data_IF_350051183412
#
_entry.id   IF_350051183412
#
_cell.length_a   1.000
_cell.length_b   1.000
_cell.length_c   1.000
_cell.angle_alpha   90.00
_cell.angle_beta   90.00
_cell.angle_gamma   90.00
#
_symmetry.space_group_name_H-M   'P 1'
#
loop_
_entity.id
_entity.type
_entity.pdbx_description
1 polymer ?
#
# COMPACT_ATOMS: atom_id res chain seq x y z
N UNK A 1 -16.05 20.92 57.29
CA UNK A 1 -15.69 20.28 56.75
C UNK A 1 -15.62 21.45 55.60
N UNK A 2 -14.33 21.24 54.66
CA UNK A 2 -14.08 21.83 53.71
C UNK A 2 -14.19 21.09 52.56
N UNK A 3 -15.44 21.35 51.60
CA UNK A 3 -15.28 20.16 50.02
C UNK A 3 -14.74 21.16 49.48
N UNK A 4 -13.27 20.63 48.68
CA UNK A 4 -12.19 21.36 47.72
C UNK A 4 -13.16 20.77 46.43
N UNK A 5 -13.82 21.90 45.82
CA UNK A 5 -14.24 21.93 44.29
C UNK A 5 -13.64 21.30 43.30
N UNK A 6 -13.18 20.09 43.32
CA UNK A 6 -12.27 19.88 42.18
C UNK A 6 -12.66 20.30 40.67
N UNK A 7 -12.02 21.72 40.28
CA UNK A 7 -12.44 22.10 38.94
C UNK A 7 -11.93 20.65 37.58
N UNK A 8 -12.93 20.58 37.19
CA UNK A 8 -12.58 19.34 36.05
C UNK A 8 -11.94 20.03 34.67
N UNK A 9 -10.42 19.61 34.93
CA UNK A 9 -9.40 19.90 34.37
C UNK A 9 -9.95 19.75 32.70
N UNK A 10 -9.96 20.81 31.95
CA UNK A 10 -10.84 21.00 30.48
C UNK A 10 -9.62 19.73 29.55
N UNK A 11 -10.40 18.83 28.71
CA UNK A 11 -9.59 17.86 28.13
C UNK A 11 -8.53 18.70 27.09
N UNK A 12 -7.52 18.57 26.34
CA UNK A 12 -6.22 18.80 25.95
C UNK A 12 -6.99 19.94 24.41
N UNK A 13 -6.81 21.14 24.36
CA UNK A 13 -7.50 21.85 23.16
C UNK A 13 -6.17 21.77 22.47
N UNK A 14 -6.51 20.29 21.52
CA UNK A 14 -5.45 20.04 20.46
C UNK A 14 -5.49 21.34 19.44
N UNK A 15 -4.54 21.90 19.32
CA UNK A 15 -4.51 23.43 18.25
C UNK A 15 -5.44 22.72 16.95
N UNK A 16 -6.30 24.13 16.76
CA UNK A 16 -6.71 23.71 15.22
C UNK A 16 -6.09 23.00 13.95
N UNK A 17 -4.73 24.26 13.83
CA UNK A 17 -3.64 23.55 12.91
C UNK A 17 -3.12 22.54 13.30
N UNK A 18 -2.81 22.14 13.93
CA UNK A 18 -2.07 20.56 13.96
C UNK A 18 -3.27 19.54 14.00
N UNK A 19 -4.41 19.52 13.93
CA UNK A 19 -5.52 18.72 13.26
C UNK A 19 -5.89 18.56 11.61
N UNK A 20 -5.11 19.90 11.30
CA UNK A 20 -5.05 20.11 9.93
C UNK A 20 -4.17 19.62 9.25
N UNK A 21 -3.02 19.79 9.67
CA UNK A 21 -1.58 19.08 9.03
C UNK A 21 -1.86 18.06 9.52
N UNK A 22 -2.12 16.87 10.20
CA UNK A 22 -2.15 15.43 10.23
C UNK A 22 -3.28 15.17 9.46
N UNK A 23 -4.45 15.84 9.07
CA UNK A 23 -5.43 15.58 8.17
C UNK A 23 -4.42 15.55 6.85
N UNK A 24 -3.82 16.49 6.53
CA UNK A 24 -3.41 16.44 4.83
C UNK A 24 -2.18 15.58 5.20
N UNK A 25 -1.55 15.33 6.01
CA UNK A 25 -0.17 14.45 6.11
C UNK A 25 -1.40 12.83 6.19
N UNK A 26 -2.08 12.75 6.73
CA UNK A 26 -2.90 11.68 6.41
C UNK A 26 -3.37 11.72 4.54
N UNK A 27 -3.77 12.35 4.10
CA UNK A 27 -4.02 12.70 2.77
C UNK A 27 -2.86 12.23 1.65
N UNK A 28 -1.82 12.56 2.36
CA UNK A 28 -0.52 13.04 1.20
C UNK A 28 0.13 10.96 1.41
N UNK A 29 0.12 10.93 2.43
CA UNK A 29 0.40 9.25 2.28
C UNK A 29 -0.51 8.49 1.86
N UNK A 30 -2.03 8.81 1.91
CA UNK A 30 -2.95 7.86 0.83
C UNK A 30 -2.61 8.38 -0.89
N UNK A 31 -2.52 9.49 -0.77
CA UNK A 31 -2.52 9.65 -2.40
C UNK A 31 -0.88 9.05 -3.18
N UNK A 32 0.39 8.99 -2.22
CA UNK A 32 1.57 8.22 -2.41
C UNK A 32 1.04 6.81 -2.50
N UNK A 33 0.61 6.16 -1.50
CA UNK A 33 -0.06 4.89 -1.38
C UNK A 33 -1.09 4.87 -2.80
N UNK A 34 -1.71 5.77 -3.51
CA UNK A 34 -2.42 5.29 -4.47
C UNK A 34 -1.58 5.22 -5.70
N UNK A 35 -1.09 5.77 -5.93
CA UNK A 35 0.34 5.48 -6.88
C UNK A 35 1.47 4.53 -7.21
N UNK A 36 1.92 4.21 -5.79
CA UNK A 36 2.71 2.98 -5.19
C UNK A 36 2.00 1.82 -5.65
N UNK A 37 0.35 1.81 -5.41
CA UNK A 37 -0.53 0.62 -5.19
C UNK A 37 -0.79 0.24 -6.86
N UNK A 38 -0.90 1.63 -7.39
CA UNK A 38 -1.77 0.96 -9.05
C UNK A 38 -0.69 1.13 -10.07
N UNK A 39 0.42 1.81 -9.41
CA UNK A 39 1.54 1.27 -10.97
C UNK A 39 1.94 0.19 -11.36
N UNK A 40 1.67 -1.11 -11.15
CA UNK A 40 1.87 -2.34 -11.24
C UNK A 40 0.58 -2.47 -12.50
N UNK A 41 -0.80 -2.22 -11.55
CA UNK A 41 -2.44 -2.42 -12.72
C UNK A 41 -1.61 -1.75 -14.51
N UNK A 42 -0.74 -0.50 -14.25
CA UNK A 42 -0.81 0.56 -15.17
C UNK A 42 0.33 -0.40 -16.40
N UNK A 43 1.26 -0.60 -15.58
CA UNK A 43 2.10 -1.36 -16.49
C UNK A 43 1.89 -2.31 -16.76
N UNK A 44 0.99 -3.30 -16.15
CA UNK A 44 0.82 -4.67 -16.86
C UNK A 44 -0.33 -3.93 -18.20
N UNK A 45 -1.55 -3.02 -17.85
CA UNK A 45 -2.16 -2.73 -18.52
C UNK A 45 -1.92 -2.33 -19.44
N UNK A 46 -0.62 -1.54 -19.80
CA UNK A 46 0.20 -0.91 -20.81
C UNK A 46 1.14 -1.85 -22.06
N UNK A 47 1.31 -2.94 -21.30
CA UNK A 47 2.07 -4.22 -21.83
C UNK A 47 1.02 -4.93 -22.89
N UNK A 48 -0.04 -5.56 -21.93
CA UNK A 48 -0.90 -5.88 -22.78
C UNK A 48 -1.80 -5.86 -24.00
N UNK A 49 -1.85 -4.22 -23.68
CA UNK A 49 -2.82 -3.31 -24.41
C UNK A 49 -1.96 -2.87 -25.82
N UNK A 50 -0.50 -3.01 -25.50
CA UNK A 50 0.20 -2.31 -26.41
C UNK A 50 -0.24 -0.25 -26.43
N UNK A 51 -0.16 0.10 -25.16
CA UNK A 51 -0.61 1.41 -24.88
C UNK A 51 0.69 2.02 -24.04
N UNK A 52 2.04 0.91 -23.59
CA UNK A 52 3.02 1.54 -22.94
C UNK A 52 3.37 2.83 -23.38
N UNK A 53 3.76 3.07 -24.86
CA UNK A 53 4.59 4.24 -25.41
C UNK A 53 3.25 5.32 -25.23
N UNK A 54 2.08 5.11 -24.90
CA UNK A 54 0.87 6.21 -24.72
C UNK A 54 0.94 6.90 -23.34
N UNK A 55 1.16 5.39 -22.16
CA UNK A 55 1.19 5.92 -21.16
C UNK A 55 2.36 6.77 -20.52
N UNK A 56 3.48 6.73 -21.57
CA UNK A 56 5.18 7.77 -22.02
C UNK A 56 5.01 9.00 -21.69
N UNK A 57 3.57 9.38 -22.59
CA UNK A 57 3.29 11.05 -22.97
C UNK A 57 3.38 11.64 -21.77
N UNK A 58 3.84 12.71 -21.59
CA UNK A 58 3.50 13.54 -20.62
C UNK A 58 2.26 13.91 -19.81
N UNK A 59 1.40 14.43 -20.84
CA UNK A 59 -0.02 14.12 -20.57
C UNK A 59 -1.29 13.23 -19.92
N UNK A 60 -0.82 12.45 -20.83
CA UNK A 60 -1.50 11.11 -20.11
C UNK A 60 -0.97 10.71 -18.78
N UNK A 61 0.30 10.75 -18.67
CA UNK A 61 1.41 10.62 -17.01
C UNK A 61 0.64 11.11 -16.03
N UNK A 62 0.63 13.03 -16.64
CA UNK A 62 -0.12 13.83 -15.84
C UNK A 62 -1.91 13.19 -15.25
N UNK A 63 -2.33 13.12 -15.93
CA UNK A 63 -3.81 12.50 -15.78
C UNK A 63 -3.72 10.88 -15.01
N UNK A 64 -2.82 9.70 -15.22
CA UNK A 64 -2.70 8.83 -14.57
C UNK A 64 -2.73 9.45 -13.40
N UNK A 65 -1.56 9.95 -13.41
CA UNK A 65 -0.76 10.31 -11.67
C UNK A 65 -1.95 10.93 -11.04
N UNK A 66 -2.85 11.87 -11.33
CA UNK A 66 -3.43 12.35 -11.00
C UNK A 66 -4.49 11.48 -10.47
N UNK A 67 -5.30 10.56 -11.47
CA UNK A 67 -6.05 9.70 -11.13
C UNK A 67 -5.92 9.07 -9.71
N UNK A 68 -4.35 7.92 -9.86
CA UNK A 68 -3.56 7.34 -9.11
C UNK A 68 -4.00 8.01 -7.28
N UNK A 69 -3.05 9.18 -7.18
CA UNK A 69 -3.66 10.29 -6.54
C UNK A 69 -5.00 10.19 -5.61
N UNK A 70 -5.53 10.94 -6.50
CA UNK A 70 -6.92 10.87 -6.47
C UNK A 70 -7.75 9.34 -5.35
N UNK A 71 -7.55 8.17 -6.38
CA UNK A 71 -8.13 7.12 -5.73
C UNK A 71 -7.95 7.19 -4.35
N UNK A 72 -6.27 7.16 -4.27
CA UNK A 72 -5.69 6.87 -2.84
C UNK A 72 -6.72 7.81 -1.83
N UNK A 73 -6.27 9.05 -2.03
CA UNK A 73 -7.03 9.96 -0.97
C UNK A 73 -8.56 9.90 -0.94
N UNK A 74 -9.43 9.74 -2.17
CA UNK A 74 -10.56 9.40 -2.05
C UNK A 74 -11.16 8.30 -0.96
N UNK A 75 -10.29 7.04 -1.50
CA UNK A 75 -10.54 5.74 -0.29
C UNK A 75 -10.46 6.34 1.04
N UNK A 76 -8.89 6.72 1.23
CA UNK A 76 -8.85 7.25 2.63
C UNK A 76 -9.77 8.63 2.74
N UNK A 77 -10.71 9.67 2.52
CA UNK A 77 -11.66 10.57 2.85
C UNK A 77 -13.08 9.66 3.08
N UNK A 78 -13.22 8.89 1.91
CA UNK A 78 -14.38 7.81 2.38
C UNK A 78 -14.42 6.56 3.63
N UNK A 79 -13.12 6.34 4.11
CA UNK A 79 -12.61 5.48 5.32
C UNK A 79 -12.99 6.36 6.54
N UNK A 80 -12.42 7.98 6.28
CA UNK A 80 -12.77 8.75 7.52
C UNK A 80 -14.13 9.46 7.60
N UNK A 81 -14.96 9.14 6.61
CA UNK A 81 -16.54 9.43 6.94
C UNK A 81 -16.62 10.50 6.27
N UNK A 82 -15.86 10.98 5.46
CA UNK A 82 -15.70 12.69 4.67
C UNK A 82 -17.33 12.22 3.46
N UNK A 83 -18.08 13.37 3.11
CA UNK A 83 -19.19 13.90 2.35
C UNK A 83 -18.99 13.40 1.00
N UNK A 84 -19.51 12.73 0.23
CA UNK A 84 -19.00 12.68 -1.62
C UNK A 84 -18.63 13.88 -2.14
N UNK A 85 -19.68 14.87 -1.29
CA UNK A 85 -19.21 16.26 -2.08
C UNK A 85 -17.92 16.90 -1.63
N UNK A 86 -17.52 16.85 -0.23
CA UNK A 86 -16.17 17.26 -0.04
C UNK A 86 -15.28 16.06 -0.79
N UNK A 87 -15.36 15.12 -0.84
CA UNK A 87 -13.88 14.66 -1.66
C UNK A 87 -14.28 14.96 -2.99
N UNK A 88 -15.55 14.85 -3.70
CA UNK A 88 -15.46 15.42 -5.39
C UNK A 88 -14.70 16.79 -5.33
N UNK A 89 -14.92 17.55 -4.51
CA UNK A 89 -14.58 18.68 -4.51
C UNK A 89 -12.57 18.91 -4.24
N UNK A 90 -12.48 18.33 -3.11
CA UNK A 90 -10.60 17.46 -3.09
C UNK A 90 -10.48 16.92 -4.75
N UNK A 91 -11.40 16.23 -5.18
CA UNK A 91 -10.40 15.25 -6.18
C UNK A 91 -10.51 16.47 -7.64
N UNK A 92 -11.64 17.27 -7.93
CA UNK A 92 -11.40 18.28 -8.66
C UNK A 92 -10.12 19.06 -8.18
N UNK A 93 -9.74 19.58 -7.15
CA UNK A 93 -8.92 20.32 -6.76
C UNK A 93 -7.25 20.16 -7.38
N UNK A 94 -7.24 18.46 -7.45
CA UNK A 94 -5.92 17.62 -7.98
C UNK A 94 -6.20 17.69 -9.34
N UNK A 95 -7.43 17.52 -10.04
CA UNK A 95 -7.03 17.31 -11.71
C UNK A 95 -7.01 19.25 -11.77
N UNK A 96 -7.34 19.92 -11.21
CA UNK A 96 -7.61 21.23 -12.09
C UNK A 96 -6.32 21.96 -12.55
N UNK A 97 -5.12 22.35 -11.35
CA UNK A 97 -3.92 22.47 -11.81
C UNK A 97 -3.40 21.54 -13.35
N UNK A 98 -3.24 20.51 -13.33
CA UNK A 98 -3.17 19.75 -14.44
C UNK A 98 -4.16 20.17 -15.54
N UNK A 99 -5.24 19.98 -15.76
CA UNK A 99 -6.19 20.87 -16.87
C UNK A 99 -5.61 21.62 -17.18
N UNK A 100 -5.44 23.06 -16.00
CA UNK A 100 -5.28 24.27 -16.77
C UNK A 100 -3.62 24.75 -17.41
N UNK A 101 -2.69 23.89 -16.71
CA UNK A 101 -1.21 23.72 -17.08
C UNK A 101 -1.45 22.93 -18.25
N UNK A 102 -2.29 21.82 -19.02
CA UNK A 102 -2.08 21.27 -20.53
C UNK A 102 -2.43 22.23 -21.47
N UNK A 103 -3.29 23.14 -21.74
CA UNK A 103 -3.23 24.48 -22.28
C UNK A 103 -1.93 25.02 -22.64
N UNK A 104 -0.92 25.52 -21.77
CA UNK A 104 0.11 25.92 -22.16
C UNK A 104 1.01 24.76 -22.46
N UNK A 105 0.84 23.55 -22.07
CA UNK A 105 2.09 22.52 -22.50
C UNK A 105 1.40 22.25 -24.17
N UNK A 106 0.45 22.20 -24.65
CA UNK A 106 -0.17 21.88 -26.24
C UNK A 106 -0.19 22.78 -27.09
N UNK A 107 0.34 23.94 -26.70
CA UNK A 107 0.79 25.20 -27.04
C UNK A 107 2.36 25.47 -27.20
N UNK A 108 3.01 24.29 -26.45
CA UNK A 108 4.37 24.38 -26.99
C UNK A 108 5.02 25.50 -25.49
N UNK A 109 4.57 26.24 -25.09
CA UNK A 109 4.71 26.93 -23.75
C UNK A 109 5.72 26.55 -22.73
N UNK A 110 5.33 25.45 -22.43
CA UNK A 110 5.87 24.00 -21.21
C UNK A 110 6.39 22.90 -22.11
N UNK A 111 7.16 21.80 -21.14
CA UNK A 111 7.53 21.09 -21.60
C UNK A 111 7.17 20.09 -20.71
N UNK A 112 7.01 18.69 -20.55
CA UNK A 112 6.67 17.75 -19.86
C UNK A 112 6.95 17.91 -18.18
N UNK A 113 8.11 18.14 -18.01
CA UNK A 113 8.28 18.01 -16.90
C UNK A 113 8.24 19.27 -16.02
N UNK A 114 7.64 20.40 -16.69
CA UNK A 114 7.26 21.72 -16.08
C UNK A 114 5.90 21.14 -15.71
N UNK A 115 5.42 20.69 -16.90
CA UNK A 115 3.64 20.10 -16.86
C UNK A 115 3.01 19.62 -15.33
N UNK A 116 4.31 18.62 -15.34
CA UNK A 116 4.28 17.55 -14.05
C UNK A 116 4.75 18.25 -12.69
N UNK A 117 5.92 18.99 -12.46
CA UNK A 117 6.25 19.77 -11.82
C UNK A 117 5.45 20.66 -10.86
N UNK A 118 4.99 21.51 -12.06
CA UNK A 118 3.88 22.79 -12.00
C UNK A 118 2.71 22.21 -11.65
N UNK A 119 2.36 20.98 -11.77
CA UNK A 119 0.84 20.61 -11.89
C UNK A 119 0.97 20.25 -9.86
N UNK A 120 1.84 19.16 -9.64
CA UNK A 120 2.14 18.93 -7.92
C UNK A 120 2.20 20.32 -7.16
N UNK A 121 3.35 21.11 -7.27
CA UNK A 121 3.58 22.21 -6.60
C UNK A 121 1.71 23.49 -6.87
N UNK A 122 1.29 23.35 -7.68
CA UNK A 122 -0.04 23.87 -7.40
C UNK A 122 -1.46 23.25 -6.99
N UNK A 123 -0.92 22.03 -7.11
CA UNK A 123 -2.36 20.95 -6.22
C UNK A 123 -2.41 21.12 -4.79
N UNK A 124 -1.24 21.04 -3.92
CA UNK A 124 -0.71 21.46 -2.58
C UNK A 124 -1.68 22.53 -2.20
N UNK A 125 -1.57 24.23 -2.51
CA UNK A 125 -2.38 25.12 -2.40
C UNK A 125 -3.51 25.02 -2.74
N UNK A 126 -4.17 24.35 -4.12
CA UNK A 126 -5.70 23.89 -3.93
C UNK A 126 -6.18 23.31 -3.09
N UNK A 127 -5.74 22.18 -2.81
CA UNK A 127 -5.89 21.46 -1.25
C UNK A 127 -6.03 21.72 -0.15
N UNK A 128 -4.92 22.34 0.02
CA UNK A 128 -4.96 23.44 1.35
C UNK A 128 -6.18 24.28 1.36
N UNK A 129 -6.64 24.92 0.38
CA UNK A 129 -8.02 25.77 0.06
C UNK A 129 -8.78 24.80 0.19
N UNK A 130 -9.53 24.01 -0.26
CA UNK A 130 -10.79 23.16 -0.25
C UNK A 130 -10.55 22.17 1.50
N UNK A 131 -9.45 22.27 1.60
CA UNK A 131 -9.32 21.55 3.23
C UNK A 131 -9.65 22.69 4.16
N UNK A 132 -9.34 23.44 4.27
CA UNK A 132 -9.74 24.51 5.06
C UNK A 132 -11.07 25.24 4.76
N UNK A 133 -11.90 25.15 3.67
CA UNK A 133 -13.25 24.79 3.45
C UNK A 133 -13.92 24.58 4.36
N UNK A 134 -13.77 23.24 4.17
CA UNK A 134 -14.34 21.71 4.89
C UNK A 134 -14.03 21.71 6.12
N UNK A 135 -13.59 22.51 7.01
CA UNK A 135 -12.80 22.45 8.12
C UNK A 135 -13.55 21.96 9.54
N UNK A 136 -14.97 22.01 8.82
CA UNK A 136 -15.69 22.40 9.82
C UNK A 136 -16.96 20.79 9.52
N UNK A 137 -16.87 20.27 8.40
CA UNK A 137 -17.69 19.00 7.72
C UNK A 137 -17.74 18.25 9.10
N UNK A 138 -18.38 17.52 9.72
CA UNK A 138 -19.00 16.54 10.76
C UNK A 138 -18.36 15.23 9.78
N UNK A 139 -17.52 14.43 10.09
CA UNK A 139 -17.40 13.38 9.76
C UNK A 139 -19.07 12.81 9.95
N UNK A 140 -19.75 12.18 8.84
CA UNK A 140 -21.28 11.64 8.88
C UNK A 140 -20.51 10.05 9.05
N UNK A 141 -20.97 9.11 9.61
CA UNK A 141 -20.79 7.59 9.24
C UNK A 141 -21.02 7.03 8.45
N UNK A 142 -20.37 6.38 7.58
CA UNK A 142 -20.80 5.84 6.14
C UNK A 142 -21.95 4.95 6.13
N UNK A 143 -22.27 4.72 5.37
CA UNK A 143 -23.67 3.61 5.38
C UNK A 143 -22.73 2.28 5.30
N UNK A 144 -22.96 1.50 5.94
CA UNK A 144 -22.26 0.28 6.04
C UNK A 144 -23.29 -1.10 5.56
N UNK A 145 -22.96 -0.84 3.84
CA UNK A 145 -23.22 -2.07 3.43
C UNK A 145 -22.49 -3.46 4.11
N UNK A 146 -23.20 -4.51 4.74
CA UNK A 146 -22.52 -5.35 4.61
C UNK A 146 -21.63 -6.23 3.87
N UNK A 147 -21.47 -6.45 2.68
CA UNK A 147 -20.78 -6.33 1.40
C UNK A 147 -19.49 -6.14 1.27
N UNK A 148 -19.81 -4.40 1.13
CA UNK A 148 -18.60 -3.63 1.30
C UNK A 148 -18.20 -3.57 2.30
N UNK A 149 -18.24 -3.92 3.76
CA UNK A 149 -17.74 -4.13 4.84
C UNK A 149 -16.53 -5.35 4.94
N UNK A 150 -17.64 -6.72 4.28
CA UNK A 150 -16.82 -7.61 4.08
C UNK A 150 -15.79 -7.56 3.25
N UNK A 151 -15.79 -7.27 2.22
CA UNK A 151 -14.48 -7.00 1.12
C UNK A 151 -13.83 -6.12 1.52
N UNK A 152 -14.09 -5.26 2.77
CA UNK A 152 -12.87 -4.18 2.55
C UNK A 152 -12.33 -4.84 4.39
N UNK A 153 -13.03 -6.03 5.02
CA UNK A 153 -11.97 -6.75 6.16
C UNK A 153 -10.65 -7.39 5.19
N UNK A 154 -11.48 -7.43 4.23
CA UNK A 154 -10.56 -8.41 3.24
C UNK A 154 -8.97 -7.72 2.64
N UNK A 155 -9.17 -6.04 3.17
CA UNK A 155 -7.81 -5.25 2.38
C UNK A 155 -6.53 -6.27 2.28
N UNK A 156 -5.84 -6.99 3.27
CA UNK A 156 -4.80 -7.29 2.88
C UNK A 156 -4.56 -8.17 1.91
N UNK A 157 -5.63 -9.08 1.47
CA UNK A 157 -5.59 -10.31 0.40
C UNK A 157 -5.66 -9.00 -0.57
N UNK A 158 -6.36 -8.24 -0.90
CA UNK A 158 -6.49 -7.09 -2.16
C UNK A 158 -5.35 -6.85 -2.16
N UNK A 159 -4.78 -6.49 -0.83
CA UNK A 159 -3.04 -5.55 -1.12
C UNK A 159 -2.22 -6.49 -1.61
N UNK A 160 -2.43 -7.53 -1.58
CA UNK A 160 -1.29 -8.91 -1.96
C UNK A 160 -1.89 -8.82 -3.00
N UNK A 161 -3.00 -9.23 -3.95
CA UNK A 161 -3.25 -9.29 -5.33
C UNK A 161 -2.78 -8.09 -6.01
N UNK A 162 -3.18 -6.91 -6.12
CA UNK A 162 -2.61 -5.82 -6.21
C UNK A 162 -1.35 -6.04 -6.63
N UNK A 163 -0.34 -6.20 -5.56
CA UNK A 163 1.10 -5.76 -5.29
C UNK A 163 1.47 -6.99 -6.39
N UNK A 164 1.18 -8.56 -6.53
CA UNK A 164 1.84 -9.60 -7.32
C UNK A 164 0.78 -9.45 -9.24
N UNK A 165 0.19 -8.32 -9.20
CA UNK A 165 -0.33 -8.45 -10.65
C UNK A 165 0.81 -8.44 -12.02
N UNK A 166 1.53 -7.83 -11.62
CA UNK A 166 3.05 -7.69 -12.83
C UNK A 166 3.48 -9.22 -12.78
N UNK A 167 3.59 -9.75 -11.44
CA UNK A 167 4.06 -11.56 -11.59
C UNK A 167 2.91 -12.10 -12.61
N UNK A 168 1.66 -12.00 -12.76
CA UNK A 168 0.90 -12.88 -13.24
C UNK A 168 1.01 -13.05 -14.69
N UNK A 169 1.53 -12.20 -15.18
CA UNK A 169 1.56 -11.77 -17.06
C UNK A 169 3.33 -12.08 -17.27
N UNK A 170 4.20 -11.26 -16.03
CA UNK A 170 6.26 -11.50 -16.15
C UNK A 170 6.06 -11.76 -15.10
N UNK A 171 6.47 -13.43 -14.84
CA UNK A 171 6.90 -14.01 -13.65
C UNK A 171 8.64 -13.82 -13.80
N UNK A 172 8.43 -13.28 -12.36
CA UNK A 172 10.11 -13.33 -11.79
C UNK A 172 10.63 -14.51 -11.33
N UNK A 173 11.70 -14.81 -11.68
CA UNK A 173 12.38 -15.98 -10.99
C UNK A 173 13.07 -15.67 -10.20
N UNK A 174 12.73 -15.20 -9.24
CA UNK A 174 13.54 -14.44 -7.74
C UNK A 174 14.78 -15.52 -7.62
N UNK A 175 16.11 -14.51 -7.27
CA UNK A 175 16.85 -14.92 -6.59
C UNK A 175 16.94 -15.80 -5.32
N UNK A 176 17.81 -16.80 -5.46
CA UNK A 176 17.77 -17.59 -3.63
C UNK A 176 17.79 -16.63 -2.61
N UNK A 177 18.90 -15.64 -2.58
CA UNK A 177 18.69 -14.43 -1.51
C UNK A 177 17.45 -13.96 -1.16
N UNK A 178 16.45 -13.85 -1.96
CA UNK A 178 14.94 -13.48 -1.83
C UNK A 178 14.08 -14.38 -0.56
N UNK A 179 14.48 -15.62 -0.53
CA UNK A 179 14.18 -16.29 1.21
C UNK A 179 14.64 -15.40 2.34
N UNK A 180 15.24 -14.81 2.19
CA UNK A 180 16.06 -14.21 3.58
C UNK A 180 15.34 -13.21 3.75
N UNK A 181 13.97 -12.52 3.07
CA UNK A 181 13.65 -11.37 3.47
C UNK A 181 12.08 -12.08 4.37
N UNK A 182 11.79 -13.24 4.14
CA UNK A 182 10.37 -14.19 5.10
C UNK A 182 11.29 -14.23 6.38
N UNK A 183 11.96 -14.83 6.97
CA UNK A 183 12.23 -14.82 8.13
C UNK A 183 12.73 -13.14 9.04
N UNK A 184 13.45 -12.18 7.61
CA UNK A 184 14.03 -11.16 8.44
C UNK A 184 12.28 -10.22 8.67
N UNK A 185 11.24 -10.79 7.87
CA UNK A 185 9.99 -9.59 7.95
C UNK A 185 9.18 -10.39 9.44
N UNK A 186 9.61 -11.24 9.67
CA UNK A 186 9.10 -11.99 10.53
C UNK A 186 9.90 -11.59 12.17
N UNK A 187 10.76 -10.95 12.21
CA UNK A 187 11.70 -10.67 13.25
C UNK A 187 11.25 -9.37 13.18
N UNK A 188 11.03 -8.57 12.08
CA UNK A 188 10.49 -6.77 12.06
C UNK A 188 9.07 -7.22 13.06
N UNK A 189 7.87 -8.14 12.48
CA UNK A 189 7.31 -8.41 13.44
C UNK A 189 7.00 -8.65 14.67
N UNK A 190 8.00 -9.66 14.78
CA UNK A 190 8.42 -10.18 16.17
C UNK A 190 8.89 -8.95 17.23
N UNK A 191 9.58 -7.97 16.66
CA UNK A 191 10.01 -7.13 17.14
C UNK A 191 9.00 -5.98 17.84
N UNK A 192 8.21 -5.94 16.92
CA UNK A 192 7.03 -4.58 17.03
C UNK A 192 6.13 -5.00 17.82
N UNK A 193 5.61 -6.38 17.37
CA UNK A 193 4.43 -7.40 18.62
C UNK A 193 5.12 -7.20 20.19
N UNK A 194 7.01 -6.91 20.36
CA UNK A 194 7.25 -7.02 21.23
C UNK A 194 7.07 -8.82 21.97
N UNK A 195 7.05 -9.59 20.73
CA UNK A 195 6.66 -11.44 21.60
C UNK A 195 7.70 -12.16 21.78
N UNK A 196 9.27 -11.41 22.15
CA UNK A 196 10.19 -12.03 22.50
C UNK A 196 10.28 -12.56 24.31
N UNK A 197 8.88 -11.96 24.58
CA UNK A 197 8.74 -12.61 25.81
C UNK A 197 8.08 -14.30 26.06
N UNK A 198 7.46 -14.60 24.62
CA UNK A 198 6.97 -15.44 24.45
C UNK A 198 7.94 -16.65 23.83
N UNK A 199 7.99 -17.93 24.94
CA UNK A 199 9.37 -18.77 24.17
C UNK A 199 9.06 -19.27 23.09
N UNK A 200 7.40 -19.82 22.95
CA UNK A 200 6.91 -20.26 21.88
C UNK A 200 6.96 -19.23 20.55
N UNK A 201 7.03 -18.05 20.43
CA UNK A 201 6.75 -16.87 19.58
C UNK A 201 8.80 -16.72 19.17
N UNK A 202 9.77 -16.92 20.20
CA UNK A 202 11.13 -17.22 19.79
C UNK A 202 11.26 -18.23 19.33
N UNK A 203 10.65 -19.79 19.12
CA UNK A 203 11.01 -20.55 19.38
C UNK A 203 10.65 -20.72 17.65
N UNK A 204 9.51 -20.53 17.52
CA UNK A 204 8.93 -20.10 15.83
C UNK A 204 9.85 -19.31 14.82
N UNK A 205 10.39 -17.82 15.81
CA UNK A 205 10.94 -17.27 14.89
C UNK A 205 12.59 -17.84 14.21
N UNK A 206 13.13 -18.30 15.35
CA UNK A 206 14.18 -19.00 15.23
C UNK A 206 14.15 -20.11 14.32
N UNK A 207 13.60 -20.62 14.47
CA UNK A 207 12.97 -22.35 13.96
C UNK A 207 12.70 -21.55 11.91
N UNK A 208 11.73 -20.62 12.10
CA UNK A 208 11.68 -19.82 10.92
C UNK A 208 13.25 -18.78 9.96
N UNK A 209 14.20 -18.58 10.89
CA UNK A 209 15.11 -17.71 10.78
C UNK A 209 15.92 -18.97 10.19
N UNK A 210 16.64 -20.13 10.92
CA UNK A 210 17.33 -21.25 10.51
C UNK A 210 16.51 -22.04 9.08
N UNK A 211 15.51 -22.09 9.41
CA UNK A 211 14.80 -22.76 8.04
C UNK A 211 15.15 -22.43 6.84
N UNK A 212 14.71 -21.13 6.57
CA UNK A 212 14.66 -20.24 5.72
C UNK A 212 16.68 -20.09 5.04
N UNK A 213 17.08 -20.04 6.27
CA UNK A 213 18.59 -19.48 5.96
C UNK A 213 19.07 -20.75 5.49
N UNK A 214 18.97 -21.86 5.66
CA UNK A 214 19.65 -23.31 5.17
C UNK A 214 18.82 -23.72 3.79
N UNK A 215 17.32 -23.29 3.86
CA UNK A 215 16.76 -23.25 2.60
C UNK A 215 17.61 -22.09 1.44
N UNK A 216 18.14 -21.26 1.46
CA UNK A 216 18.61 -20.01 1.21
C UNK A 216 20.19 -20.90 0.64
N UNK A 217 20.86 -20.73 1.42
CA UNK A 217 21.84 -21.40 1.50
C UNK A 217 22.10 -22.65 0.56
N UNK A 218 21.15 -23.46 0.38
CA UNK A 218 21.05 -24.52 -0.49
C UNK A 218 20.87 -24.02 -2.18
N UNK A 219 19.62 -23.48 -2.00
CA UNK A 219 19.94 -23.04 -3.66
C UNK A 219 20.98 -21.80 -3.76
N UNK A 220 21.80 -21.27 -2.92
CA UNK A 220 22.73 -20.59 -3.68
C UNK A 220 23.34 -21.98 -4.44
N UNK A 221 23.53 -22.97 -3.62
CA UNK A 221 24.84 -23.41 -3.62
C UNK A 221 24.65 -24.63 -4.59
N UNK A 222 23.01 -24.62 -5.19
CA UNK A 222 22.66 -25.64 -6.05
C UNK A 222 22.62 -25.06 -7.52
N UNK A 223 22.65 -26.10 -8.46
CA UNK A 223 22.44 -25.41 -10.38
C UNK A 223 21.23 -24.89 -9.91
N UNK A 224 21.49 -24.32 -11.38
CA UNK A 224 19.85 -23.35 -11.61
C UNK A 224 18.90 -23.96 -11.93
N UNK A 225 18.75 -25.17 -12.29
CA UNK A 225 17.33 -25.78 -12.37
C UNK A 225 17.11 -26.21 -10.74
N UNK A 226 17.47 -27.31 -9.76
CA UNK A 226 17.01 -26.93 -8.29
C UNK A 226 16.94 -25.85 -7.99
N UNK A 227 18.06 -25.36 -7.91
CA UNK A 227 17.65 -23.87 -6.98
C UNK A 227 16.10 -23.08 -7.82
N UNK A 228 16.15 -23.03 -8.60
CA UNK A 228 14.67 -22.34 -9.07
C UNK A 228 13.44 -23.50 -8.03
N UNK A 229 13.54 -24.20 -8.23
CA UNK A 229 12.54 -25.14 -7.24
C UNK A 229 12.91 -24.84 -5.87
N UNK A 230 13.90 -25.12 -5.34
CA UNK A 230 13.75 -24.38 -4.19
C UNK A 230 13.48 -23.30 -3.58
N UNK A 231 13.75 -22.07 -4.57
CA UNK A 231 13.14 -20.89 -4.12
C UNK A 231 11.77 -20.89 -4.41
N UNK A 232 10.79 -20.80 -5.35
CA UNK A 232 9.40 -21.37 -5.34
C UNK A 232 8.39 -22.36 -4.26
N UNK A 233 9.52 -23.32 -4.24
CA UNK A 233 9.25 -24.50 -3.29
C UNK A 233 8.93 -23.43 -1.44
N UNK A 234 10.01 -22.50 -1.47
CA UNK A 234 10.43 -21.99 -0.44
C UNK A 234 9.54 -20.75 0.17
N UNK A 235 9.28 -19.78 -1.10
CA UNK A 235 8.03 -19.04 -0.92
C UNK A 235 6.56 -19.75 -0.46
N UNK A 236 6.30 -21.11 -1.68
CA UNK A 236 5.08 -21.70 -1.17
C UNK A 236 4.87 -22.57 0.29
N UNK A 237 5.95 -22.78 0.85
CA UNK A 237 6.05 -23.68 2.48
C UNK A 237 6.29 -22.19 3.38
N UNK A 238 6.54 -21.22 3.15
CA UNK A 238 6.41 -19.60 3.90
C UNK A 238 4.72 -19.41 3.91
N UNK A 239 4.26 -19.71 2.76
CA UNK A 239 2.40 -19.49 2.90
C UNK A 239 2.13 -20.42 3.68
N UNK A 240 2.09 -21.30 3.91
CA UNK A 240 1.57 -22.57 4.91
C UNK A 240 2.45 -21.86 6.03
N UNK A 241 3.53 -21.87 6.49
CA UNK A 241 3.85 -21.46 7.68
C UNK A 241 3.04 -19.83 8.20
N UNK A 242 2.86 -18.90 7.10
CA UNK A 242 2.10 -17.97 7.57
C UNK A 242 0.57 -18.38 8.07
N UNK A 243 -0.40 -19.48 6.87
CA UNK A 243 -1.58 -19.85 7.49
C UNK A 243 -1.62 -20.45 9.05
N UNK A 244 -0.49 -20.97 9.29
CA UNK A 244 -0.73 -21.44 10.80
C UNK A 244 0.01 -20.23 11.55
N UNK A 245 0.68 -19.19 11.30
CA UNK A 245 0.95 -18.32 12.26
C UNK A 245 -0.63 -17.50 12.17
N UNK A 246 -1.42 -17.41 11.52
CA UNK A 246 -2.65 -16.44 11.17
C UNK A 246 -3.31 -17.05 12.14
N UNK A 247 -3.38 -18.39 12.48
CA UNK A 247 -4.67 -19.18 13.32
C UNK A 247 -3.44 -18.94 14.54
N UNK A 248 -2.43 -18.93 14.96
CA UNK A 248 -1.93 -18.55 16.04
C UNK A 248 -1.91 -17.28 16.57
N UNK A 249 -1.64 -16.25 15.89
CA UNK A 249 -1.68 -14.62 16.25
C UNK A 249 -0.94 -14.54 17.17
N UNK A 250 0.37 -15.13 17.53
CA UNK A 250 1.39 -14.65 18.45
C UNK A 250 2.63 -14.16 17.93
N UNK A 251 2.73 -14.12 16.70
CA UNK A 251 4.20 -13.80 15.99
C UNK A 251 4.14 -12.20 14.91
N UNK A 252 3.06 -12.39 14.24
CA UNK A 252 2.52 -11.46 13.65
C UNK A 252 0.84 -11.20 13.48
N UNK A 253 0.42 -10.09 13.40
CA UNK A 253 -1.04 -9.85 12.88
C UNK A 253 -1.13 -10.63 12.38
N UNK A 254 -2.76 -11.16 12.32
CA UNK A 254 -3.69 -11.62 11.36
C UNK A 254 -3.65 -10.74 10.00
N UNK A 255 -4.01 -9.74 9.69
CA UNK A 255 -3.48 -9.00 8.57
C UNK A 255 -1.93 -8.89 8.03
N UNK A 256 -1.32 -8.94 8.36
CA UNK A 256 0.27 -9.01 8.17
C UNK A 256 0.52 -10.74 7.50
N UNK A 257 -0.04 -11.61 8.57
CA UNK A 257 0.15 -13.33 7.74
C UNK A 257 -0.61 -13.24 6.54
N UNK A 258 -1.96 -12.72 6.58
CA UNK A 258 -2.84 -13.31 5.42
C UNK A 258 -2.19 -12.40 4.65
N UNK A 259 -1.80 -10.87 4.20
CA UNK A 259 -1.29 -10.52 3.21
C UNK A 259 0.24 -11.38 3.03
N UNK A 260 1.06 -11.78 3.34
CA UNK A 260 1.98 -12.43 3.19
C UNK A 260 1.75 -13.99 2.61
N UNK A 261 0.93 -14.60 3.58
CA UNK A 261 0.42 -15.67 2.86
C UNK A 261 -0.21 -15.43 1.26
N UNK A 262 -0.82 -14.49 1.01
CA UNK A 262 -1.18 -14.55 -0.32
C UNK A 262 -0.19 -13.69 -1.14
N UNK A 263 0.45 -13.14 -0.95
CA UNK A 263 1.34 -13.13 -1.95
C UNK A 263 2.54 -14.06 -1.99
N UNK A 264 2.85 -15.14 -1.17
CA UNK A 264 4.06 -16.10 -1.33
C UNK A 264 3.13 -17.32 -2.40
N UNK A 265 1.69 -17.41 -2.04
CA UNK A 265 1.20 -18.03 -2.79
C UNK A 265 1.34 -17.86 -4.51
N UNK A 266 0.89 -16.62 -4.42
CA UNK A 266 0.89 -15.86 -6.10
C UNK A 266 2.43 -15.67 -6.83
N UNK A 267 3.47 -15.71 -5.39
CA UNK A 267 4.67 -15.64 -6.03
C UNK A 267 5.02 -16.86 -6.29
N UNK A 268 5.08 -17.97 -5.65
CA UNK A 268 5.85 -19.59 -5.61
C UNK A 268 4.87 -19.99 -6.71
N UNK A 269 3.25 -19.87 -7.39
CA UNK A 269 2.81 -20.68 -8.04
C UNK A 269 3.45 -19.39 -9.32
N UNK A 270 3.39 -18.30 -9.46
CA UNK A 270 4.13 -18.01 -10.72
C UNK A 270 5.53 -18.68 -10.68
N UNK A 271 6.12 -18.18 -10.69
CA UNK A 271 7.44 -19.44 -10.31
C UNK A 271 7.21 -20.49 -10.73
N UNK A 272 6.18 -21.55 -10.34
CA UNK A 272 6.12 -22.87 -11.01
C UNK A 272 5.77 -22.72 -12.21
N UNK A 273 4.85 -21.93 -12.62
CA UNK A 273 4.18 -21.93 -14.03
C UNK A 273 5.41 -21.34 -14.76
N UNK A 274 6.28 -20.16 -13.95
CA UNK A 274 7.25 -19.65 -15.25
C UNK A 274 8.50 -21.02 -15.36
N UNK A 275 8.82 -21.57 -14.73
CA UNK A 275 9.80 -22.85 -14.15
C UNK A 275 9.24 -23.96 -15.14
N UNK A 276 7.59 -24.37 -15.32
CA UNK A 276 7.50 -25.18 -16.31
C UNK A 276 7.63 -24.89 -17.76
N UNK A 277 7.40 -23.60 -18.10
CA UNK A 277 7.20 -23.28 -19.21
C UNK A 277 8.50 -22.90 -20.16
#
# INVERSE_FOLDING_TARGET
MSETLAVPSSPPTDRPGRRLLRHLIGMTVAMVAGMVLLDPLWRTAGTLLDFSALLARPEVAALVMATDMSIGMAVWMWHRGHPARATAEMVAAMYLPYLLLLVPFVTGLLDGDALLLGGHLLMVPAMVVVAVRHRHAHPAPPPRHRVVAALVDRWPTWLALLMTVDNWFAPVLLPPVSLLVLPLGFLVAGTVRRSWRDRGAVASQLAGLLGWSALATLAVVADDGPARWLVAGGWLAHAAWDAVHHRRDRVAPRGYTEFCGVLDVAVGLTMVVAILA
#
